data_IF_976212128122
#
_entry.id   IF_976212128122
#
_cell.length_a   1.000
_cell.length_b   1.000
_cell.length_c   1.000
_cell.angle_alpha   90.00
_cell.angle_beta   90.00
_cell.angle_gamma   90.00
#
_symmetry.space_group_name_H-M   'P 1'
#
loop_
_entity.id
_entity.type
_entity.pdbx_description
1 polymer ?
#
# COMPACT_ATOMS: atom_id res chain seq x y z
N UNK A 1 -1.30 -33.43 36.95
CA UNK A 1 -2.32 -32.33 37.38
C UNK A 1 -2.47 -31.16 36.91
N UNK A 2 -3.58 -31.22 36.10
CA UNK A 2 -4.24 -30.04 35.33
C UNK A 2 -4.39 -28.69 36.16
N UNK A 3 -3.70 -27.58 36.03
CA UNK A 3 -3.87 -26.32 36.46
C UNK A 3 -5.33 -25.52 36.15
N UNK A 4 -5.48 -24.90 36.64
CA UNK A 4 -7.27 -24.44 36.30
C UNK A 4 -7.07 -23.22 35.52
N UNK A 5 -7.89 -23.33 34.18
CA UNK A 5 -8.17 -22.62 33.32
C UNK A 5 -8.16 -21.07 33.91
N UNK A 6 -8.51 -20.50 34.99
CA UNK A 6 -8.49 -18.93 35.26
C UNK A 6 -7.63 -19.04 36.21
N UNK A 7 -6.72 -19.98 36.71
CA UNK A 7 -5.39 -19.52 37.44
C UNK A 7 -4.16 -19.24 36.34
N UNK A 8 -4.27 -19.62 35.06
CA UNK A 8 -3.98 -19.31 33.94
C UNK A 8 -3.58 -18.23 33.27
N UNK A 9 -5.15 -17.89 32.93
CA UNK A 9 -5.14 -16.05 32.71
C UNK A 9 -4.99 -15.27 33.64
N UNK A 10 -5.06 -15.42 34.82
CA UNK A 10 -4.71 -14.60 36.38
C UNK A 10 -3.23 -14.57 36.19
N UNK A 11 -2.55 -14.94 35.95
CA UNK A 11 -0.69 -15.13 35.78
C UNK A 11 -0.67 -14.35 34.86
N UNK A 12 -1.25 -14.72 33.73
CA UNK A 12 -0.73 -14.11 32.31
C UNK A 12 -1.30 -12.48 32.33
N UNK A 13 -2.30 -12.34 32.92
CA UNK A 13 -2.63 -10.84 32.91
C UNK A 13 -1.51 -10.35 34.15
N UNK A 14 -1.23 -10.82 34.94
CA UNK A 14 -0.49 -9.92 35.92
C UNK A 14 1.13 -9.95 35.12
N UNK A 15 1.22 -10.74 34.66
CA UNK A 15 2.58 -10.75 33.49
C UNK A 15 2.84 -9.81 32.97
N UNK A 16 1.70 -9.40 31.79
CA UNK A 16 1.65 -8.86 30.99
C UNK A 16 1.33 -7.02 31.93
N UNK A 17 0.84 -6.73 32.96
CA UNK A 17 0.51 -5.46 33.54
C UNK A 17 2.04 -5.47 33.99
N UNK A 18 2.48 -6.20 34.93
CA UNK A 18 3.90 -6.02 35.54
C UNK A 18 4.95 -5.59 34.55
N UNK A 19 4.93 -6.17 33.18
CA UNK A 19 6.16 -5.94 32.04
C UNK A 19 5.35 -4.82 31.64
N UNK A 20 4.14 -4.19 31.28
CA UNK A 20 4.07 -3.12 31.36
C UNK A 20 4.43 -1.86 32.38
N UNK A 21 4.47 -1.85 33.33
CA UNK A 21 4.46 -0.90 34.25
C UNK A 21 5.95 -0.80 34.80
N UNK A 22 6.79 -1.74 34.67
CA UNK A 22 8.47 -1.42 34.62
C UNK A 22 8.48 -1.00 33.37
N UNK A 23 8.06 -0.90 32.13
CA UNK A 23 8.87 -0.71 30.97
C UNK A 23 8.10 1.10 30.84
N UNK A 24 7.43 1.35 31.42
CA UNK A 24 6.58 2.63 31.46
C UNK A 24 6.81 3.37 32.44
N UNK A 25 7.11 3.04 33.52
CA UNK A 25 7.20 3.84 34.57
C UNK A 25 8.68 4.66 35.00
N UNK A 26 9.24 4.91 33.92
CA UNK A 26 10.29 5.82 34.07
C UNK A 26 10.01 6.76 32.86
N UNK A 27 9.10 6.73 32.14
CA UNK A 27 8.73 7.67 31.21
C UNK A 27 8.11 8.77 30.98
N UNK A 28 8.63 9.96 30.39
CA UNK A 28 8.21 11.11 31.27
C UNK A 28 7.29 11.28 29.91
N UNK A 29 5.48 11.34 30.14
CA UNK A 29 4.56 11.57 28.94
C UNK A 29 4.49 12.94 28.82
N UNK A 30 4.71 13.50 29.69
CA UNK A 30 4.05 15.00 30.21
C UNK A 30 5.18 16.23 29.63
N UNK A 31 6.30 15.86 29.62
CA UNK A 31 7.46 17.00 28.97
C UNK A 31 7.50 17.01 27.58
N UNK A 32 7.30 18.19 26.32
CA UNK A 32 7.26 17.64 25.58
C UNK A 32 9.05 17.81 25.10
N UNK A 33 9.77 17.02 24.55
CA UNK A 33 10.95 17.06 24.28
C UNK A 33 11.01 18.19 22.57
N UNK A 34 10.79 19.23 23.28
CA UNK A 34 11.18 20.18 22.32
C UNK A 34 12.68 20.64 21.58
N UNK A 35 12.86 19.69 20.84
CA UNK A 35 14.23 19.84 19.86
C UNK A 35 13.64 21.26 19.31
N UNK A 36 13.92 22.80 20.25
CA UNK A 36 14.01 23.84 19.51
C UNK A 36 14.92 23.71 18.06
N UNK A 37 15.25 23.63 17.29
CA UNK A 37 15.64 24.06 16.32
C UNK A 37 15.56 25.28 15.87
N UNK A 38 17.34 25.66 16.36
CA UNK A 38 17.34 27.73 15.96
C UNK A 38 16.76 27.91 14.66
N UNK A 39 16.21 29.08 15.14
CA UNK A 39 15.76 29.22 13.31
C UNK A 39 17.11 29.96 12.90
N UNK A 40 17.41 29.66 11.19
CA UNK A 40 19.02 29.93 10.71
C UNK A 40 19.16 31.71 10.69
N UNK A 41 20.57 31.98 11.42
CA UNK A 41 21.17 32.62 11.84
C UNK A 41 20.97 33.70 10.56
N UNK A 42 20.11 34.13 9.58
CA UNK A 42 20.27 35.42 9.07
C UNK A 42 19.38 36.34 9.20
N UNK A 43 19.24 36.64 10.63
CA UNK A 43 19.34 37.83 11.51
C UNK A 43 19.40 38.55 12.86
N UNK A 44 20.72 38.06 12.56
CA UNK A 44 21.45 38.25 13.45
C UNK A 44 23.05 38.78 12.96
N UNK A 45 22.99 40.07 12.84
CA UNK A 45 24.58 40.40 12.68
C UNK A 45 23.86 42.39 12.71
N UNK A 46 24.47 43.05 13.96
CA UNK A 46 24.38 44.68 13.82
C UNK A 46 25.84 44.78 13.61
N UNK A 47 26.60 45.19 12.32
CA UNK A 47 27.37 45.80 12.47
C UNK A 47 27.23 47.16 12.19
N UNK A 48 28.23 47.44 13.04
CA UNK A 48 28.78 49.16 13.63
C UNK A 48 28.21 50.33 12.72
N UNK A 49 27.89 51.26 13.63
CA UNK A 49 27.82 52.41 13.61
C UNK A 49 28.92 53.16 13.02
N UNK A 50 29.24 53.91 12.32
CA UNK A 50 29.78 55.44 12.53
C UNK A 50 28.77 56.76 12.66
N UNK A 51 28.54 57.52 13.19
CA UNK A 51 27.84 58.83 13.22
C UNK A 51 28.81 59.83 12.26
N UNK A 52 27.68 60.40 11.54
CA UNK A 52 27.69 62.06 11.68
C UNK A 52 26.18 63.09 11.22
N UNK A 53 25.96 63.71 12.36
CA UNK A 53 25.22 64.66 12.30
C UNK A 53 23.55 65.18 11.88
N UNK A 54 23.23 65.48 12.62
CA UNK A 54 22.18 66.60 11.75
C UNK A 54 20.71 65.89 12.06
N UNK A 55 19.44 67.49 12.75
CA UNK A 55 18.84 67.29 13.62
C UNK A 55 17.24 67.40 12.27
N UNK A 56 16.41 67.09 12.11
CA UNK A 56 14.35 67.29 11.64
C UNK A 56 14.48 66.61 10.66
N UNK A 57 13.36 65.58 10.47
CA UNK A 57 12.59 66.09 9.72
C UNK A 57 11.08 64.61 10.47
N UNK A 58 9.97 65.47 11.01
CA UNK A 58 9.25 64.34 10.98
C UNK A 58 8.42 64.29 9.91
N UNK A 59 8.26 62.95 9.30
CA UNK A 59 8.44 62.09 7.90
C UNK A 59 7.22 61.63 8.29
N UNK A 60 5.82 61.24 7.37
CA UNK A 60 4.80 61.00 6.95
C UNK A 60 5.14 59.30 7.47
N UNK A 61 3.98 58.78 8.11
CA UNK A 61 3.89 57.41 8.25
C UNK A 61 3.33 56.74 7.22
N UNK A 62 3.93 56.14 6.19
CA UNK A 62 3.93 55.39 5.33
C UNK A 62 2.50 54.52 5.23
N UNK A 63 1.79 54.70 4.55
CA UNK A 63 0.49 53.79 4.30
C UNK A 63 0.72 52.38 4.25
N UNK A 64 0.42 51.29 5.79
CA UNK A 64 0.71 50.12 5.44
C UNK A 64 -0.11 49.49 4.39
N UNK A 65 0.68 49.18 3.07
CA UNK A 65 0.42 48.13 2.07
C UNK A 65 -0.12 46.58 2.24
N UNK A 66 -1.59 46.61 2.17
CA UNK A 66 -1.99 45.11 2.83
C UNK A 66 -1.15 44.18 2.48
N UNK A 67 -0.90 43.35 3.64
CA UNK A 67 -0.31 41.69 2.99
C UNK A 67 -0.82 41.53 1.55
N UNK A 68 0.48 40.77 1.03
CA UNK A 68 -0.30 40.22 -0.35
C UNK A 68 -1.30 38.88 -0.15
N UNK A 69 -2.34 38.83 -0.70
CA UNK A 69 -3.30 37.78 -0.04
C UNK A 69 -2.16 36.50 -0.35
N UNK A 70 -2.25 35.75 0.84
CA UNK A 70 -1.66 34.14 0.70
C UNK A 70 -1.92 33.61 -0.64
N UNK A 71 -1.20 32.99 -1.00
CA UNK A 71 -1.41 31.85 -2.37
C UNK A 71 -2.49 31.14 -2.22
N UNK A 72 -3.79 31.30 -3.13
CA UNK A 72 -4.55 30.72 -2.85
C UNK A 72 -4.86 29.32 -3.16
N UNK A 73 -5.35 28.49 -1.86
CA UNK A 73 -5.58 27.08 -1.82
C UNK A 73 -5.48 26.66 -3.47
N UNK A 74 -5.25 25.39 -3.51
CA UNK A 74 -5.88 24.84 -5.02
C UNK A 74 -7.33 24.47 -4.83
N UNK A 75 -8.24 24.54 -5.37
CA UNK A 75 -9.52 24.07 -5.39
C UNK A 75 -9.68 23.09 -5.65
N UNK A 76 -9.87 22.13 -4.60
CA UNK A 76 -9.74 20.52 -4.65
C UNK A 76 -11.21 20.29 -4.21
N UNK A 77 -11.65 19.52 -5.39
CA UNK A 77 -12.48 18.77 -5.48
C UNK A 77 -12.49 17.38 -4.52
N UNK A 78 -13.44 17.50 -2.91
CA UNK A 78 -13.27 16.47 -2.33
C UNK A 78 -14.08 15.51 -2.57
N UNK A 79 -15.12 15.73 -2.90
CA UNK A 79 -15.95 14.53 -3.19
C UNK A 79 -16.91 14.72 -2.30
N UNK A 80 -18.32 13.61 -2.37
CA UNK A 80 -19.35 13.66 -1.32
C UNK A 80 -18.69 13.16 0.38
N UNK A 81 -17.99 13.70 0.85
CA UNK A 81 -17.41 13.16 2.47
C UNK A 81 -18.36 12.29 3.21
N UNK A 82 -19.71 12.56 2.74
CA UNK A 82 -20.67 12.11 4.09
C UNK A 82 -21.02 10.71 3.88
N UNK A 83 -20.95 10.11 2.30
CA UNK A 83 -21.14 8.68 1.64
C UNK A 83 -19.95 7.65 1.34
N UNK A 84 -20.10 6.66 2.24
CA UNK A 84 -18.85 5.74 1.90
C UNK A 84 -18.84 5.72 0.45
N UNK A 85 -17.43 5.75 -0.07
CA UNK A 85 -16.72 5.96 -1.20
C UNK A 85 -16.58 4.63 -1.67
N UNK A 86 -16.96 4.60 -3.90
CA UNK A 86 -15.85 3.28 -4.48
C UNK A 86 -15.15 3.57 -4.53
N UNK A 87 -14.67 1.93 -4.91
CA UNK A 87 -13.50 1.53 -4.91
C UNK A 87 -12.45 2.46 -5.85
N UNK A 88 -13.44 2.67 -7.11
CA UNK A 88 -13.21 4.04 -8.27
C UNK A 88 -12.75 5.30 -7.76
N UNK A 89 -13.15 5.35 -6.63
CA UNK A 89 -13.63 7.20 -6.45
C UNK A 89 -12.31 8.18 -6.72
N UNK A 90 -12.44 9.02 -7.56
CA UNK A 90 -11.68 10.02 -7.81
C UNK A 90 -10.40 9.38 -8.82
N UNK A 91 -10.59 8.30 -9.35
CA UNK A 91 -10.35 8.19 -10.97
C UNK A 91 -10.49 8.93 -12.01
N UNK A 92 -11.47 9.78 -11.76
CA UNK A 92 -12.09 11.17 -12.78
C UNK A 92 -11.37 12.06 -12.75
N UNK A 93 -10.59 12.21 -11.94
CA UNK A 93 -9.40 13.45 -11.81
C UNK A 93 -8.15 12.95 -12.51
N UNK A 94 -7.72 12.02 -12.40
CA UNK A 94 -6.68 11.44 -13.08
C UNK A 94 -6.47 12.27 -14.41
N UNK A 95 -7.17 12.84 -15.34
CA UNK A 95 -6.61 13.94 -16.43
C UNK A 95 -6.06 14.95 -15.87
N UNK A 96 -5.97 15.61 -14.36
CA UNK A 96 -6.10 16.34 -14.09
C UNK A 96 -4.10 16.51 -13.38
N UNK A 97 -3.86 15.40 -13.48
CA UNK A 97 -2.60 14.85 -13.28
C UNK A 97 -2.72 14.43 -11.88
N UNK A 98 -1.35 13.70 -11.55
CA UNK A 98 -0.59 13.08 -10.26
C UNK A 98 -0.66 13.99 -9.23
N UNK A 99 -0.38 15.54 -9.39
CA UNK A 99 0.10 16.31 -8.43
C UNK A 99 -1.09 16.69 -7.91
N UNK A 100 -2.10 16.93 -8.61
CA UNK A 100 -3.21 17.62 -8.04
C UNK A 100 -4.18 16.14 -7.56
N UNK A 101 -3.56 15.05 -7.59
CA UNK A 101 -4.44 13.73 -6.52
C UNK A 101 -3.34 13.46 -5.33
N UNK A 102 -2.40 14.13 -5.62
CA UNK A 102 -0.96 13.62 -4.44
C UNK A 102 -1.45 15.15 -3.54
N UNK A 103 -2.05 16.34 -4.06
CA UNK A 103 -2.61 17.70 -3.24
C UNK A 103 -4.04 17.21 -2.72
N UNK A 104 -4.83 16.68 -3.07
CA UNK A 104 -6.31 15.83 -2.81
C UNK A 104 -5.80 15.00 -1.62
N UNK A 105 -5.25 14.26 -2.10
CA UNK A 105 -4.63 13.06 -0.74
C UNK A 105 -4.64 13.47 0.81
N UNK A 106 -3.15 14.63 0.00
CA UNK A 106 -2.90 15.16 1.56
C UNK A 106 -3.71 15.94 2.33
N UNK A 107 -4.72 16.42 1.68
CA UNK A 107 -5.59 17.40 1.88
C UNK A 107 -6.87 16.62 2.47
N UNK A 108 -7.46 15.53 2.38
CA UNK A 108 -7.92 14.04 2.92
C UNK A 108 -7.33 14.00 4.09
N UNK A 109 -5.96 14.13 4.14
CA UNK A 109 -5.16 13.17 5.21
C UNK A 109 -5.09 14.62 6.72
N UNK A 110 -5.17 15.51 5.95
CA UNK A 110 -5.15 16.87 7.10
C UNK A 110 -6.62 16.90 7.26
N UNK A 111 -7.56 16.78 7.18
CA UNK A 111 -9.19 16.51 7.66
C UNK A 111 -9.27 15.43 8.08
N UNK A 112 -8.58 14.37 8.15
CA UNK A 112 -8.72 13.44 9.10
C UNK A 112 -9.60 11.91 7.71
N UNK A 113 -9.98 12.31 6.93
CA UNK A 113 -10.63 11.26 6.48
C UNK A 113 -9.51 10.56 5.30
N UNK A 114 -9.10 9.47 6.32
CA UNK A 114 -7.79 8.41 6.32
C UNK A 114 -8.10 7.49 4.97
N UNK A 115 -9.54 7.05 4.84
CA UNK A 115 -9.70 5.92 4.09
C UNK A 115 -10.05 6.60 2.78
N UNK A 116 -10.64 7.78 2.18
CA UNK A 116 -10.53 8.69 1.12
C UNK A 116 -9.15 9.00 0.84
N UNK A 117 -8.89 9.31 1.66
CA UNK A 117 -6.93 9.65 1.23
C UNK A 117 -6.13 8.80 0.83
N UNK A 118 -6.66 7.21 1.07
CA UNK A 118 -6.00 6.16 1.01
C UNK A 118 -6.09 6.12 -0.61
N UNK A 119 -7.35 5.98 -1.35
CA UNK A 119 -7.79 5.99 -2.68
C UNK A 119 -7.49 6.68 -3.35
N UNK A 120 -7.56 8.61 -2.51
CA UNK A 120 -6.90 9.32 -3.81
C UNK A 120 -5.35 8.68 -3.96
N UNK A 121 -4.50 8.45 -3.05
CA UNK A 121 -3.10 7.86 -3.24
C UNK A 121 -2.75 6.66 -3.66
N UNK A 122 -3.78 5.73 -3.80
CA UNK A 122 -4.24 4.34 -5.01
C UNK A 122 -4.23 4.72 -6.55
N UNK A 123 -5.00 5.98 -6.45
CA UNK A 123 -4.98 6.76 -7.88
C UNK A 123 -3.51 7.28 -8.74
N UNK A 124 -2.77 7.96 -7.39
CA UNK A 124 -1.88 8.49 -7.53
C UNK A 124 -0.97 7.42 -8.82
N UNK A 125 -1.11 5.93 -8.38
CA UNK A 125 -0.46 4.74 -8.95
C UNK A 125 -0.99 4.57 -9.75
N UNK A 126 -2.34 4.01 -9.70
CA UNK A 126 -3.20 3.19 -11.14
C UNK A 126 -3.74 3.93 -12.11
N UNK A 127 -3.78 5.53 -11.93
CA UNK A 127 -5.15 5.84 -12.90
C UNK A 127 -4.04 7.38 -12.98
N UNK A 128 -2.86 7.31 -13.10
CA UNK A 128 -1.77 8.09 -13.54
C UNK A 128 -0.41 7.87 -13.98
N UNK A 129 0.32 8.68 -14.68
CA UNK A 129 1.34 8.33 -14.67
C UNK A 129 2.79 9.36 -14.03
N UNK A 130 2.62 8.83 -12.62
CA UNK A 130 3.48 10.09 -11.77
C UNK A 130 4.82 9.93 -11.90
N UNK A 131 5.20 10.79 -11.56
CA UNK A 131 7.35 11.36 -11.62
C UNK A 131 7.48 10.52 -10.58
N UNK A 132 8.91 10.04 -10.34
CA UNK A 132 9.28 9.45 -9.73
C UNK A 132 9.22 9.54 -8.36
N UNK A 133 9.42 11.10 -7.86
CA UNK A 133 8.91 11.70 -6.12
C UNK A 133 7.71 11.82 -6.23
N UNK A 134 6.77 11.79 -6.95
CA UNK A 134 5.40 11.96 -6.69
C UNK A 134 4.73 10.33 -6.23
N UNK A 135 5.43 9.17 -6.98
CA UNK A 135 5.55 8.14 -6.84
C UNK A 135 5.94 7.30 -5.49
N UNK A 136 7.00 7.93 -5.20
CA UNK A 136 7.86 7.63 -3.58
C UNK A 136 6.56 7.97 -2.97
N UNK A 137 6.01 9.08 -2.62
CA UNK A 137 5.58 9.59 -2.18
C UNK A 137 4.12 9.09 -1.79
N UNK A 138 3.34 8.62 -3.06
CA UNK A 138 2.18 7.67 -2.97
C UNK A 138 2.62 6.39 -2.09
N UNK A 139 3.72 5.78 -2.30
CA UNK A 139 3.95 4.82 -2.28
C UNK A 139 4.46 4.64 -0.48
N UNK A 140 5.07 5.76 0.43
CA UNK A 140 5.17 5.68 1.59
C UNK A 140 3.64 6.24 2.05
N UNK A 141 2.63 6.81 1.68
CA UNK A 141 1.30 7.31 1.82
C UNK A 141 0.71 5.88 2.15
N UNK A 142 0.67 4.84 0.86
CA UNK A 142 -0.01 3.93 1.22
C UNK A 142 0.76 2.97 2.26
N UNK A 143 1.89 2.89 2.47
CA UNK A 143 2.34 1.63 3.40
C UNK A 143 2.24 2.31 4.53
N UNK A 144 1.85 3.62 4.83
CA UNK A 144 2.23 4.51 6.61
C UNK A 144 0.16 4.27 6.67
N UNK A 145 -0.80 4.48 5.91
CA UNK A 145 -2.10 3.87 5.94
C UNK A 145 -2.92 3.11 5.71
N UNK A 146 -2.51 1.94 4.85
CA UNK A 146 -3.27 1.11 4.54
C UNK A 146 -3.21 0.29 5.97
N UNK A 147 -1.89 -0.04 6.38
CA UNK A 147 -2.58 -0.52 7.77
C UNK A 147 -3.12 -0.33 9.14
N UNK A 148 -3.49 0.70 9.09
CA UNK A 148 -4.30 1.32 10.16
C UNK A 148 -5.70 1.71 9.66
N UNK A 149 -6.10 0.88 8.53
CA UNK A 149 -8.15 0.96 8.76
C UNK A 149 -8.24 -0.60 8.94
N UNK A 150 -9.59 -0.73 8.63
CA UNK A 150 -9.92 -1.70 8.71
C UNK A 150 -10.45 -2.42 6.88
N UNK A 151 -10.14 -3.71 7.12
CA UNK A 151 -10.32 -4.33 5.68
C UNK A 151 -11.48 -3.66 4.98
N UNK A 152 -11.00 -3.43 3.39
CA UNK A 152 -12.05 -2.71 2.17
C UNK A 152 -13.48 -3.91 2.23
N UNK A 153 -12.94 -4.67 2.26
CA UNK A 153 -13.96 -5.72 2.43
C UNK A 153 -14.32 -6.28 3.59
N UNK A 154 -15.66 -6.14 4.41
CA UNK A 154 -15.62 -6.75 5.42
C UNK A 154 -16.57 -7.95 5.55
N UNK A 155 -17.70 -8.49 4.32
CA UNK A 155 -18.05 -9.76 4.08
C UNK A 155 -17.29 -10.54 3.40
N UNK A 156 -17.12 -11.79 3.72
CA UNK A 156 -16.40 -12.31 2.85
C UNK A 156 -17.50 -13.22 1.69
N UNK A 157 -18.59 -12.86 1.73
CA UNK A 157 -19.50 -13.60 0.48
C UNK A 157 -19.32 -12.63 -0.39
N UNK A 158 -18.83 -11.32 -0.07
CA UNK A 158 -18.04 -10.59 -1.00
C UNK A 158 -17.12 -10.74 -1.71
N UNK A 159 -16.53 -11.27 -1.29
CA UNK A 159 -14.77 -11.62 -1.96
C UNK A 159 -15.02 -12.61 -3.40
N UNK A 160 -14.28 -11.85 -4.58
CA UNK A 160 -14.38 -12.28 -5.72
C UNK A 160 -13.16 -13.38 -5.76
N UNK A 161 -14.18 -15.32 -5.58
CA UNK A 161 -12.71 -16.01 -5.79
C UNK A 161 -12.01 -15.94 -7.25
N UNK A 162 -10.14 -16.38 -6.58
CA UNK A 162 -9.45 -16.96 -7.56
C UNK A 162 -8.49 -17.93 -7.31
N UNK A 163 -8.00 -18.81 -8.36
CA UNK A 163 -7.46 -20.11 -8.02
C UNK A 163 -5.89 -19.57 -8.16
N UNK A 164 -4.83 -19.62 -7.47
CA UNK A 164 -3.50 -19.71 -7.60
C UNK A 164 -3.48 -21.23 -7.69
N UNK A 165 -2.84 -21.29 -9.42
CA UNK A 165 -2.52 -22.60 -9.41
C UNK A 165 -1.32 -23.07 -9.81
N UNK A 166 -0.54 -24.03 -9.16
CA UNK A 166 0.82 -24.27 -9.25
C UNK A 166 0.43 -26.12 -9.97
N UNK A 167 1.57 -26.12 -10.88
CA UNK A 167 1.59 -27.19 -11.83
C UNK A 167 2.18 -27.65 -12.28
N UNK A 168 2.86 -29.09 -12.78
CA UNK A 168 4.09 -29.99 -12.59
C UNK A 168 4.85 -30.29 -11.52
N UNK A 169 4.30 -29.49 -10.33
CA UNK A 169 5.21 -29.84 -9.10
C UNK A 169 5.87 -31.71 -9.19
N UNK A 170 6.96 -31.76 -9.35
CA UNK A 170 7.18 -33.47 -8.27
C UNK A 170 7.09 -33.90 -7.23
N UNK A 171 5.89 -34.43 -7.13
CA UNK A 171 5.60 -35.25 -5.77
C UNK A 171 5.66 -33.77 -4.58
N UNK A 172 4.33 -32.99 -4.77
CA UNK A 172 4.04 -31.38 -4.12
C UNK A 172 4.70 -32.00 -2.58
N UNK A 173 6.04 -31.33 -2.50
CA UNK A 173 6.61 -31.23 -0.97
C UNK A 173 5.66 -30.68 -0.04
N UNK A 174 5.83 -30.77 1.02
CA UNK A 174 4.83 -30.27 2.19
C UNK A 174 5.43 -28.60 2.32
N UNK A 175 7.06 -28.71 1.95
CA UNK A 175 7.56 -27.05 1.97
C UNK A 175 6.43 -26.33 1.10
N UNK A 176 6.30 -26.69 -0.38
CA UNK A 176 5.63 -26.33 -1.46
C UNK A 176 4.47 -25.84 -0.75
N UNK A 177 3.56 -26.94 -0.54
CA UNK A 177 2.38 -26.59 -0.35
C UNK A 177 1.90 -25.76 0.93
N UNK A 178 2.82 -25.72 1.98
CA UNK A 178 2.92 -24.56 3.24
C UNK A 178 2.85 -23.15 1.98
N UNK A 179 3.74 -22.90 1.58
CA UNK A 179 4.44 -22.03 0.94
C UNK A 179 3.08 -21.50 -0.39
N UNK A 180 2.63 -22.42 -0.41
CA UNK A 180 1.73 -22.00 -1.35
C UNK A 180 0.25 -21.57 -0.78
N UNK A 181 -0.43 -21.96 0.93
CA UNK A 181 -0.71 -21.40 1.04
C UNK A 181 -0.47 -19.92 1.81
N UNK A 182 0.48 -19.97 2.25
CA UNK A 182 1.43 -18.86 3.03
C UNK A 182 1.34 -17.74 2.11
N UNK A 183 1.77 -17.65 0.71
CA UNK A 183 1.38 -17.07 -0.82
C UNK A 183 0.15 -16.96 -0.71
N UNK A 184 -0.81 -17.30 -1.05
CA UNK A 184 -2.39 -17.26 -1.22
C UNK A 184 -3.05 -16.41 0.29
N UNK A 185 -2.84 -16.75 1.52
CA UNK A 185 -3.55 -16.01 2.58
C UNK A 185 -2.38 -14.45 2.41
N UNK A 186 -1.16 -14.22 2.33
CA UNK A 186 -0.78 -12.94 2.07
C UNK A 186 -1.73 -11.93 0.28
N UNK A 187 -1.68 -12.95 -0.40
CA UNK A 187 -2.19 -12.20 -1.39
C UNK A 187 -3.78 -11.86 -1.39
N UNK A 188 -4.63 -12.53 -0.55
CA UNK A 188 -5.83 -12.39 -0.19
C UNK A 188 -5.43 -10.88 1.20
N UNK A 189 -4.65 -11.02 2.01
CA UNK A 189 -4.63 -9.67 3.04
C UNK A 189 -4.34 -8.25 1.95
N UNK A 190 -3.26 -8.39 1.11
CA UNK A 190 -3.08 -7.84 0.67
C UNK A 190 -3.75 -7.08 -0.08
N UNK A 191 -4.87 -8.06 -0.56
CA UNK A 191 -6.05 -7.31 -1.87
C UNK A 191 -6.75 -6.87 -1.14
N UNK A 192 -6.89 -6.39 0.58
CA UNK A 192 -7.58 -5.98 0.95
C UNK A 192 -9.32 -7.01 1.01
N UNK A 193 -8.88 -7.95 1.33
CA UNK A 193 -10.02 -8.73 1.23
C UNK A 193 -10.80 -8.91 -0.04
N UNK A 194 -10.68 -7.86 -1.20
CA UNK A 194 -11.42 -8.13 -2.34
C UNK A 194 -11.33 -9.72 -3.18
N UNK A 195 -10.58 -10.07 -2.53
CA UNK A 195 -10.33 -11.84 -3.27
C UNK A 195 -10.27 -12.73 -2.18
N UNK A 196 -10.68 -13.92 -2.91
CA UNK A 196 -10.50 -15.21 -1.85
C UNK A 196 -9.87 -15.63 -3.06
N UNK A 197 -8.37 -15.52 -2.47
CA UNK A 197 -7.12 -16.55 -2.73
C UNK A 197 -7.05 -17.82 -2.36
N UNK A 198 -7.53 -19.11 -3.10
CA UNK A 198 -7.06 -19.86 -2.92
C UNK A 198 -6.02 -20.68 -3.61
N UNK A 199 -4.64 -21.23 -2.85
CA UNK A 199 -3.92 -22.31 -3.50
C UNK A 199 -4.35 -23.64 -3.67
N UNK A 200 -4.15 -24.05 -5.41
CA UNK A 200 -4.40 -25.57 -5.70
C UNK A 200 -2.89 -25.71 -6.50
N UNK A 201 -2.59 -26.81 -6.17
CA UNK A 201 -1.20 -27.53 -6.13
C UNK A 201 -1.98 -28.98 -7.23
N UNK A 202 -1.27 -28.98 -8.33
CA UNK A 202 -1.81 -30.37 -9.45
C UNK A 202 -0.19 -30.74 -9.48
N UNK A 203 0.36 -32.07 -9.35
CA UNK A 203 1.24 -32.65 -9.50
C UNK A 203 1.29 -33.73 -10.84
N UNK A 204 2.26 -33.00 -11.63
CA UNK A 204 2.50 -34.49 -12.92
C UNK A 204 3.09 -35.71 -12.58
N UNK A 205 2.20 -36.80 -13.19
CA UNK A 205 3.07 -38.40 -12.68
C UNK A 205 4.30 -38.19 -13.54
N UNK A 206 4.58 -37.64 -14.38
CA UNK A 206 6.59 -38.06 -14.53
C UNK A 206 7.22 -37.11 -13.39
N UNK A 207 7.72 -37.94 -12.40
CA UNK A 207 8.81 -37.77 -11.49
C UNK A 207 10.11 -37.44 -12.70
N UNK A 208 10.45 -36.00 -12.84
CA UNK A 208 11.44 -36.27 -13.55
C UNK A 208 11.91 -34.90 -12.25
N UNK A 209 12.50 -35.45 -11.70
CA UNK A 209 13.23 -34.06 -10.79
C UNK A 209 14.05 -32.77 -11.88
N UNK A 210 13.75 -32.06 -11.32
CA UNK A 210 14.49 -30.00 -12.04
C UNK A 210 13.02 -30.00 -13.10
N UNK A 211 12.19 -30.39 -13.72
CA UNK A 211 10.75 -30.25 -13.91
C UNK A 211 10.47 -28.74 -13.79
N UNK A 212 10.41 -27.93 -14.49
CA UNK A 212 9.95 -26.12 -14.18
C UNK A 212 8.70 -26.53 -13.88
N UNK A 213 8.70 -25.48 -12.56
CA UNK A 213 6.84 -25.53 -11.76
C UNK A 213 6.34 -24.77 -12.39
N UNK A 214 5.28 -24.78 -13.27
CA UNK A 214 3.84 -23.78 -13.39
C UNK A 214 3.32 -22.98 -12.46
N UNK A 215 3.09 -21.40 -12.75
CA UNK A 215 2.14 -20.87 -11.68
C UNK A 215 1.47 -19.71 -12.72
N UNK A 216 0.13 -20.18 -12.44
CA UNK A 216 -0.55 -19.54 -12.80
C UNK A 216 -1.99 -18.77 -12.08
N UNK A 217 -2.77 -17.81 -12.26
CA UNK A 217 -4.31 -17.56 -11.26
C UNK A 217 -5.15 -18.22 -12.69
N UNK A 218 -6.43 -18.25 -11.95
CA UNK A 218 -7.66 -18.77 -12.96
C UNK A 218 -8.55 -18.00 -12.36
N UNK A 219 -9.69 -17.52 -12.66
CA UNK A 219 -11.13 -17.35 -12.43
C UNK A 219 -11.84 -18.65 -12.75
N UNK A 220 -13.45 -18.17 -12.42
CA UNK A 220 -14.53 -19.00 -12.63
C UNK A 220 -14.81 -19.38 -14.00
N UNK A 221 -13.72 -18.99 -14.63
CA UNK A 221 -14.14 -19.50 -16.07
C UNK A 221 -13.35 -19.73 -17.42
N UNK A 222 -12.80 -20.49 -18.14
CA UNK A 222 -12.19 -21.31 -19.20
C UNK A 222 -11.46 -20.05 -19.75
N UNK A 223 -10.64 -19.57 -19.52
CA UNK A 223 -9.69 -19.15 -20.46
C UNK A 223 -8.52 -19.33 -20.34
N UNK A 224 -7.37 -19.73 -21.64
CA UNK A 224 -6.07 -19.94 -21.25
C UNK A 224 -5.38 -18.98 -20.43
N UNK A 225 -5.00 -19.27 -19.74
CA UNK A 225 -4.18 -18.72 -18.13
C UNK A 225 -2.73 -18.17 -18.90
N UNK A 226 -2.59 -16.87 -18.58
CA UNK A 226 -1.08 -16.64 -18.76
C UNK A 226 -0.27 -17.25 -17.88
N UNK A 227 0.89 -18.23 -18.08
CA UNK A 227 1.70 -18.91 -17.34
C UNK A 227 2.99 -18.60 -16.96
N UNK A 228 4.09 -18.54 -16.10
CA UNK A 228 5.40 -18.07 -15.64
C UNK A 228 5.51 -20.19 -15.46
N UNK A 229 6.68 -20.41 -15.56
CA UNK A 229 7.53 -21.41 -14.88
C UNK A 229 8.33 -20.52 -14.19
N UNK A 230 8.83 -21.15 -12.95
CA UNK A 230 9.95 -21.57 -11.77
C UNK A 230 10.53 -22.74 -11.49
N UNK A 231 11.85 -22.30 -11.38
CA UNK A 231 12.65 -23.33 -11.07
C UNK A 231 12.47 -23.23 -9.50
N UNK A 232 12.33 -24.44 -8.86
CA UNK A 232 12.61 -24.30 -7.31
C UNK A 232 13.84 -24.64 -6.64
N UNK A 233 15.00 -24.85 -7.69
CA UNK A 233 16.35 -25.09 -6.42
C UNK A 233 16.90 -25.38 -5.39
N UNK A 234 15.99 -25.36 -4.42
CA UNK A 234 16.25 -25.55 -3.16
C UNK A 234 14.77 -26.12 -2.94
N UNK A 235 14.70 -26.42 -1.85
CA UNK A 235 13.19 -26.96 -1.14
C UNK A 235 12.60 -26.49 0.45
N UNK A 236 13.02 -24.93 0.81
CA UNK A 236 12.73 -24.17 1.71
C UNK A 236 11.68 -23.54 1.39
N UNK A 237 11.13 -23.32 2.48
CA UNK A 237 9.52 -22.77 2.65
C UNK A 237 9.38 -21.46 2.24
N UNK A 238 10.52 -20.60 3.04
CA UNK A 238 10.69 -19.75 2.25
C UNK A 238 11.24 -18.96 1.05
N UNK A 239 11.61 -19.89 -0.13
CA UNK A 239 12.55 -19.82 -0.89
C UNK A 239 11.35 -20.13 -1.86
N UNK A 240 10.38 -20.98 -1.69
CA UNK A 240 8.93 -21.50 -2.68
C UNK A 240 7.88 -20.11 -2.25
N UNK A 241 7.85 -19.74 -1.19
CA UNK A 241 7.18 -18.23 -0.74
C UNK A 241 7.45 -17.26 -2.11
N UNK A 242 9.00 -17.04 -1.47
CA UNK A 242 9.50 -15.33 -2.81
C UNK A 242 9.08 -15.92 -4.04
N UNK A 243 9.66 -17.31 -5.03
CA UNK A 243 9.03 -17.76 -5.71
C UNK A 243 7.56 -17.75 -6.06
N UNK A 244 6.81 -18.10 -5.34
CA UNK A 244 5.81 -18.08 -5.94
C UNK A 244 5.18 -16.43 -5.94
N UNK A 245 5.72 -15.63 -4.66
CA UNK A 245 4.89 -14.26 -4.85
C UNK A 245 5.79 -12.96 -5.61
N UNK A 246 6.95 -13.55 -6.01
CA UNK A 246 7.82 -13.17 -7.28
C UNK A 246 7.00 -13.11 -8.92
N UNK A 247 6.84 -14.16 -9.07
CA UNK A 247 5.98 -14.87 -10.60
C UNK A 247 4.81 -14.63 -10.06
N UNK A 248 3.61 -14.76 -9.09
CA UNK A 248 2.90 -13.91 -8.74
C UNK A 248 2.97 -12.46 -9.61
N UNK A 249 3.35 -11.69 -8.83
CA UNK A 249 3.58 -9.69 -9.05
C UNK A 249 3.99 -9.67 -10.27
N UNK A 250 5.03 -10.94 -11.38
CA UNK A 250 4.90 -10.32 -12.37
C UNK A 250 4.03 -10.65 -13.83
N UNK A 251 3.04 -11.57 -12.94
CA UNK A 251 1.28 -12.25 -13.65
C UNK A 251 0.29 -11.04 -13.37
N UNK A 252 0.56 -10.62 -12.32
CA UNK A 252 -0.54 -9.51 -12.22
C UNK A 252 -0.43 -8.33 -12.75
N UNK A 253 0.92 -7.74 -12.89
CA UNK A 253 1.42 -6.29 -13.82
C UNK A 253 1.10 -6.70 -15.49
N UNK A 254 1.56 -8.37 -16.24
CA UNK A 254 1.31 -8.71 -16.93
C UNK A 254 -0.04 -8.41 -17.45
N UNK A 255 -1.08 -9.34 -17.17
CA UNK A 255 -2.65 -8.69 -16.96
C UNK A 255 -3.14 -7.78 -17.12
N UNK A 256 -2.63 -6.85 -15.95
CA UNK A 256 -3.00 -5.17 -15.95
C UNK A 256 -2.30 -4.75 -17.02
N UNK A 257 -1.20 -4.62 -17.71
CA UNK A 257 -1.08 -4.04 -18.42
C UNK A 257 -1.67 -4.25 -20.35
N UNK A 258 -2.86 -5.25 -20.18
CA UNK A 258 -3.62 -5.59 -21.24
C UNK A 258 -4.90 -4.29 -21.19
N UNK A 259 -4.85 -4.28 -19.54
CA UNK A 259 -5.91 -3.09 -19.30
C UNK A 259 -5.81 -1.58 -19.70
N UNK A 260 -7.17 -1.41 -20.60
CA UNK A 260 -7.21 0.13 -20.51
C UNK A 260 -8.02 0.91 -19.39
N UNK A 261 -7.34 1.91 -19.52
CA UNK A 261 -7.59 3.10 -18.79
C UNK A 261 -6.81 2.99 -17.26
N UNK A 262 -5.80 2.01 -16.97
CA UNK A 262 -5.40 1.90 -15.48
C UNK A 262 -3.27 1.98 -15.80
N UNK A 263 -2.73 2.03 -15.25
CA UNK A 263 -1.40 2.37 -14.72
C UNK A 263 -1.15 0.96 -14.17
N UNK A 264 -0.15 -0.18 -15.00
CA UNK A 264 0.19 -1.39 -14.31
C UNK A 264 1.29 -0.88 -13.31
N UNK A 265 1.55 -1.58 -11.87
CA UNK A 265 2.55 -1.72 -11.34
C UNK A 265 4.06 -1.73 -12.42
N UNK A 266 4.78 -0.62 -11.42
CA UNK A 266 5.90 -0.94 -12.11
C UNK A 266 6.84 -2.57 -12.22
N UNK A 267 8.30 -2.47 -12.57
CA UNK A 267 9.02 -3.13 -12.37
C UNK A 267 9.23 -3.78 -10.89
N UNK A 268 10.13 -4.51 -10.43
CA UNK A 268 9.89 -5.04 -8.88
C UNK A 268 11.32 -4.04 -8.83
N UNK A 269 11.21 -3.17 -7.28
CA UNK A 269 12.59 -2.29 -7.26
C UNK A 269 12.85 -2.51 -5.53
N UNK A 270 11.93 -4.04 -5.47
CA UNK A 270 13.21 -4.88 -3.84
C UNK A 270 13.37 -6.17 -4.46
N UNK A 271 14.50 -6.62 -5.06
CA UNK A 271 14.77 -7.80 -5.41
C UNK A 271 15.05 -8.65 -4.08
N UNK A 272 14.30 -9.61 -4.04
CA UNK A 272 14.36 -10.70 -2.73
C UNK A 272 13.51 -9.92 -1.78
N UNK A 273 12.54 -8.73 -2.02
CA UNK A 273 11.22 -9.23 -1.04
C UNK A 273 9.85 -8.68 -1.80
N UNK A 274 9.22 -10.08 -2.57
CA UNK A 274 8.06 -9.25 -3.27
C UNK A 274 6.84 -8.73 -2.33
N UNK A 275 6.99 -9.07 -1.23
CA UNK A 275 5.58 -8.35 -0.25
C UNK A 275 6.02 -6.76 -0.41
N UNK A 276 6.99 -6.25 -0.22
CA UNK A 276 7.33 -4.79 -0.10
C UNK A 276 6.76 -4.72 -1.94
N UNK A 277 6.90 -5.23 -2.92
CA UNK A 277 6.36 -4.69 -3.94
C UNK A 277 4.60 -4.53 -4.16
N UNK A 278 4.15 -5.82 -3.99
CA UNK A 278 2.54 -5.73 -3.36
C UNK A 278 2.05 -4.69 -2.83
N UNK A 279 2.49 -4.70 -1.26
CA UNK A 279 2.27 -3.68 -0.28
C UNK A 279 2.31 -1.99 -1.23
N UNK A 280 3.07 -1.86 -1.40
CA UNK A 280 3.40 -0.77 -2.27
C UNK A 280 3.28 0.15 -3.31
N UNK A 281 3.05 -1.21 -4.47
CA UNK A 281 2.34 -0.82 -5.62
C UNK A 281 1.32 -1.32 -6.14
N UNK A 282 0.80 -2.39 -5.57
CA UNK A 282 -0.45 -3.19 -6.12
C UNK A 282 -1.56 -2.01 -5.41
N UNK A 283 -2.69 -1.61 -6.08
CA UNK A 283 -3.91 -1.09 -5.27
C UNK A 283 -5.04 -2.03 -5.67
N UNK A 284 -5.44 -1.49 -4.54
CA UNK A 284 -7.26 -2.03 -4.61
C UNK A 284 -7.88 -1.99 -5.98
N UNK A 285 -8.08 -1.11 -6.79
CA UNK A 285 -8.15 -1.06 -7.86
C UNK A 285 -7.53 -2.18 -8.42
N UNK A 286 -6.37 -2.04 -8.45
CA UNK A 286 -5.47 -3.03 -9.56
C UNK A 286 -6.06 -4.80 -9.08
N UNK A 287 -6.26 -4.96 -7.79
CA UNK A 287 -6.43 -5.89 -7.35
C UNK A 287 -7.89 -6.37 -8.17
N UNK A 288 -8.72 -5.31 -8.18
CA UNK A 288 -10.48 -5.01 -8.97
C UNK A 288 -10.37 -5.67 -10.26
N UNK A 289 -9.45 -4.94 -10.83
CA UNK A 289 -9.41 -5.43 -12.29
C UNK A 289 -8.76 -6.54 -12.72
N UNK A 290 -7.58 -6.97 -12.14
CA UNK A 290 -6.99 -8.36 -12.29
C UNK A 290 -8.03 -9.14 -12.21
N UNK A 291 -8.95 -9.36 -10.95
CA UNK A 291 -9.74 -10.41 -10.71
C UNK A 291 -10.94 -10.48 -11.26
N UNK A 292 -11.14 -9.12 -11.90
CA UNK A 292 -12.67 -9.23 -13.56
C UNK A 292 -11.85 -9.21 -14.60
N UNK A 293 -10.71 -9.22 -14.57
CA UNK A 293 -10.13 -9.53 -16.29
C UNK A 293 -9.97 -11.18 -16.25
N UNK A 294 -9.89 -11.79 -15.32
CA UNK A 294 -9.76 -13.50 -15.03
C UNK A 294 -11.22 -13.94 -15.21
N UNK A 295 -12.28 -12.97 -15.06
CA UNK A 295 -13.85 -13.70 -14.65
C UNK A 295 -14.82 -12.88 -15.74
N UNK A 296 -14.12 -12.25 -16.85
CA UNK A 296 -15.15 -11.89 -17.69
C UNK A 296 -15.68 -12.90 -18.67
N UNK A 297 -16.51 -12.95 -19.28
CA UNK A 297 -17.03 -13.64 -19.76
C UNK A 297 -16.23 -13.43 -21.26
N UNK A 298 -15.30 -14.95 -21.95
CA UNK A 298 -15.60 -15.14 -23.34
C UNK A 298 -16.59 -14.43 -24.47
N UNK A 299 -15.92 -13.63 -25.93
CA UNK A 299 -16.84 -13.14 -26.60
C UNK A 299 -17.74 -13.71 -27.22
N UNK A 300 -17.61 -15.27 -27.03
CA UNK A 300 -17.83 -16.45 -27.89
C UNK A 300 -19.48 -16.38 -27.14
N UNK A 301 -19.99 -15.99 -26.06
CA UNK A 301 -20.95 -16.64 -25.87
C UNK A 301 -22.30 -15.05 -26.46
N UNK A 302 -22.72 -14.78 -27.16
CA UNK A 302 -23.23 -14.11 -27.75
C UNK A 302 -23.69 -14.15 -29.16
#
# INVERSE_FOLDING_TARGET
MRIPIPVVIGVSLLAVVTCWWLRTKDMDFLTPTGVVRPLPEFMTDPAGTPGTSGPVREAELPKTEPPSPAPSKPDLDLGDLESSPGLAEYSEHAPKGAGYLVSLATELELQGHWARSLLAWERVLDSCHPSPPERKTAEDAIARIRPTLTYWNIDPAGDIPLLLQISDAPRSSENLKQAAREAADFLRQDSDHTLLVEARITSSRRNTTGTPINIYFSGSRKGEPQLRSMNPGNDEVEHHRLLILSNSYQLIRAELSDIDGIVPPQNSNHPGNPKLDFQRQVTRLHWLLFAESLNRPSASEN
#
